data_IF_324110712187
#
_entry.id   IF_324110712187
#
_cell.length_a   1.000
_cell.length_b   1.000
_cell.length_c   1.000
_cell.angle_alpha   90.00
_cell.angle_beta   90.00
_cell.angle_gamma   90.00
#
_symmetry.space_group_name_H-M   'P 1'
#
loop_
_entity.id
_entity.type
_entity.pdbx_description
1 polymer ?
#
# COMPACT_ATOMS: atom_id res chain seq x y z
N UNK A 1 -0.32 16.53 -6.59
CA UNK A 1 0.92 15.32 -5.78
C UNK A 1 2.12 14.89 -7.06
N UNK A 2 3.24 15.18 -6.89
CA UNK A 2 4.36 14.65 -8.11
C UNK A 2 4.72 13.05 -7.35
N UNK A 3 5.11 12.22 -8.07
CA UNK A 3 5.39 10.92 -7.58
C UNK A 3 6.32 10.69 -6.66
N UNK A 4 7.27 11.69 -6.27
CA UNK A 4 8.16 11.68 -5.17
C UNK A 4 7.27 12.04 -3.83
N UNK A 5 6.42 13.07 -3.80
CA UNK A 5 5.45 13.27 -2.86
C UNK A 5 4.51 11.98 -2.85
N UNK A 6 4.32 11.22 -3.26
CA UNK A 6 3.71 9.87 -3.02
C UNK A 6 4.21 8.85 -2.60
N UNK A 7 5.41 8.85 -3.08
CA UNK A 7 6.18 7.90 -2.36
C UNK A 7 6.63 7.76 -0.70
N UNK A 8 7.15 9.74 -0.62
CA UNK A 8 6.98 10.17 0.55
C UNK A 8 5.93 10.07 1.82
N UNK A 9 4.68 10.08 0.91
CA UNK A 9 3.67 9.98 2.06
C UNK A 9 3.54 8.41 2.54
N UNK A 10 3.44 7.39 1.23
CA UNK A 10 3.46 6.27 1.37
C UNK A 10 4.41 5.45 2.34
N UNK A 11 5.68 5.75 2.99
CA UNK A 11 6.79 5.50 3.64
C UNK A 11 6.39 5.85 4.98
N UNK A 12 5.61 7.44 4.91
CA UNK A 12 5.05 7.74 6.35
C UNK A 12 4.13 6.99 6.92
N UNK A 13 2.85 6.34 6.22
CA UNK A 13 2.18 5.94 6.16
C UNK A 13 2.39 4.42 6.64
N UNK A 14 3.38 3.90 6.28
CA UNK A 14 3.92 2.56 6.35
C UNK A 14 4.66 2.81 7.57
N UNK A 15 5.68 3.71 7.98
CA UNK A 15 5.69 3.69 8.92
C UNK A 15 5.10 4.29 10.34
N UNK A 16 3.71 4.25 10.18
CA UNK A 16 3.19 4.45 11.16
C UNK A 16 2.11 3.43 11.39
N UNK A 17 2.51 2.10 10.59
CA UNK A 17 1.32 1.69 10.39
C UNK A 17 -0.14 1.61 9.72
N UNK A 18 -0.20 2.35 9.08
CA UNK A 18 -1.87 2.83 8.16
C UNK A 18 -1.47 2.17 7.21
N UNK A 19 -3.23 1.75 6.53
CA UNK A 19 -2.97 0.98 5.01
C UNK A 19 -3.10 2.42 4.11
N UNK A 20 -2.04 2.25 3.32
CA UNK A 20 -1.54 3.09 2.41
C UNK A 20 -3.15 3.34 1.28
N UNK A 21 -3.87 2.43 1.18
CA UNK A 21 -4.55 1.80 0.56
C UNK A 21 -6.08 2.63 0.36
N UNK A 22 -6.10 3.54 1.68
CA UNK A 22 -7.33 3.97 2.40
C UNK A 22 -6.85 5.46 2.22
N UNK A 23 -5.74 6.07 2.02
CA UNK A 23 -5.47 7.44 1.68
C UNK A 23 -5.51 7.69 0.66
N UNK A 24 -6.77 8.78 0.65
CA UNK A 24 -7.34 9.26 -0.92
C UNK A 24 -6.53 10.01 -1.11
N UNK A 25 -5.54 10.76 -0.84
CA UNK A 25 -4.63 11.81 -1.67
C UNK A 25 -3.94 10.49 -2.63
N UNK A 26 -3.42 9.35 -1.88
CA UNK A 26 -2.71 8.49 -2.55
C UNK A 26 -3.73 7.65 -3.46
N UNK A 27 -4.38 7.52 -3.47
CA UNK A 27 -5.23 7.01 -4.19
C UNK A 27 -5.67 7.85 -5.54
N UNK A 28 -6.28 9.12 -5.37
CA UNK A 28 -6.65 9.74 -6.55
C UNK A 28 -5.29 10.07 -7.10
N UNK A 29 -3.93 10.25 -6.90
CA UNK A 29 -2.77 10.48 -7.55
C UNK A 29 -2.57 8.72 -8.56
N UNK A 30 -2.60 7.49 -7.50
CA UNK A 30 -2.49 6.28 -8.52
C UNK A 30 -3.69 5.91 -9.32
N UNK A 31 -4.76 7.27 -9.28
CA UNK A 31 -5.79 7.19 -10.75
C UNK A 31 -4.85 8.22 -11.87
N UNK A 32 -3.86 8.79 -11.65
CA UNK A 32 -3.51 9.43 -12.70
C UNK A 32 -2.35 8.34 -13.01
N UNK A 33 -1.23 8.09 -12.10
CA UNK A 33 -0.15 7.60 -12.64
C UNK A 33 -0.18 6.26 -12.56
N UNK A 34 0.14 5.19 -13.50
CA UNK A 34 0.38 3.71 -13.75
C UNK A 34 1.26 3.38 -12.62
N UNK A 35 2.30 3.68 -12.40
CA UNK A 35 3.67 3.21 -11.40
C UNK A 35 3.00 3.41 -10.33
N UNK A 36 2.36 4.57 -9.60
CA UNK A 36 2.04 4.90 -8.58
C UNK A 36 1.25 3.90 -8.05
N UNK A 37 0.03 3.44 -8.94
CA UNK A 37 -1.20 2.91 -8.83
C UNK A 37 -0.28 1.49 -8.05
N UNK A 38 0.81 1.00 -9.35
CA UNK A 38 1.00 -0.60 -8.86
C UNK A 38 2.28 -0.64 -7.76
N UNK A 39 2.91 0.57 -7.16
CA UNK A 39 3.21 0.42 -5.89
C UNK A 39 2.22 0.67 -5.08
N UNK A 40 1.34 1.39 -4.93
CA UNK A 40 0.05 0.91 -4.04
C UNK A 40 -0.21 -0.06 -3.94
N UNK A 41 -0.32 -1.01 -5.03
CA UNK A 41 -1.69 -2.47 -4.99
C UNK A 41 -0.11 -2.90 -4.50
N UNK A 42 1.16 -3.16 -4.59
CA UNK A 42 1.99 -4.04 -3.90
C UNK A 42 1.80 -3.85 -2.61
N UNK A 43 1.73 -2.89 -1.83
CA UNK A 43 1.69 -2.25 -0.62
C UNK A 43 0.90 -3.58 0.06
N UNK A 44 -0.41 -3.07 -0.66
CA UNK A 44 -1.80 -3.77 -0.17
C UNK A 44 -1.41 -5.25 -0.31
N UNK A 45 -0.35 -5.96 -1.09
CA UNK A 45 -0.90 -7.00 -1.55
C UNK A 45 0.61 -7.82 -0.53
N UNK A 46 1.33 -7.18 -0.26
CA UNK A 46 2.74 -7.24 1.14
C UNK A 46 1.78 -7.61 2.45
N UNK A 47 1.01 -6.38 2.51
CA UNK A 47 0.00 -6.61 3.97
C UNK A 47 -0.72 -8.07 3.79
N UNK A 48 -1.66 -8.02 2.77
CA UNK A 48 -2.48 -9.05 2.83
C UNK A 48 -1.62 -10.22 2.52
N UNK A 49 -0.38 -10.34 2.49
CA UNK A 49 0.37 -11.64 2.60
C UNK A 49 1.00 -12.11 3.78
N UNK A 50 1.15 -10.84 4.31
CA UNK A 50 1.87 -10.97 6.04
C UNK A 50 0.30 -11.80 6.61
N UNK A 51 -0.82 -10.96 6.38
CA UNK A 51 -1.79 -11.59 7.28
C UNK A 51 -2.09 -13.25 6.55
N UNK A 52 -2.03 -13.65 5.59
CA UNK A 52 -2.17 -14.80 5.22
C UNK A 52 -1.08 -15.81 6.00
N UNK A 53 0.19 -15.26 5.66
CA UNK A 53 1.09 -15.88 6.37
C UNK A 53 1.09 -15.91 7.82
N UNK A 54 0.05 -15.32 8.27
CA UNK A 54 -0.06 -15.47 10.23
C UNK A 54 -1.03 -16.14 10.12
N UNK A 55 -2.40 -16.48 9.13
CA UNK A 55 -2.91 -17.87 9.44
C UNK A 55 -2.00 -18.94 9.11
N UNK A 56 -2.32 -19.47 9.77
CA UNK A 56 -1.81 -21.10 10.27
C UNK A 56 -2.68 -22.05 9.10
N UNK A 57 -2.42 -22.07 8.22
CA UNK A 57 -3.05 -22.73 7.99
C UNK A 57 -3.16 -23.90 8.42
N UNK A 58 -3.96 -23.84 8.56
CA UNK A 58 -4.93 -24.77 8.90
C UNK A 58 -4.73 -26.25 8.32
N UNK A 59 -4.56 -26.06 7.96
CA UNK A 59 -4.18 -26.86 7.58
C UNK A 59 -4.38 -27.90 8.21
N UNK A 60 -4.11 -27.32 8.64
CA UNK A 60 -4.09 -28.54 9.23
C UNK A 60 -4.70 -28.31 9.78
#
# INVERSE_FOLDING_TARGET
>A
MRCEQFEQRLHRLLDRRETPSEDSRLNRHAERCAQCRETLAACGRMLDGLNLMELPVPGD
#
